data_IF_607345108268
#
_entry.id   IF_607345108268
#
_cell.length_a   1.000
_cell.length_b   1.000
_cell.length_c   1.000
_cell.angle_alpha   90.00
_cell.angle_beta   90.00
_cell.angle_gamma   90.00
#
_symmetry.space_group_name_H-M   'P 1'
#
loop_
_entity.id
_entity.type
_entity.pdbx_description
1 polymer ?
#
# COMPACT_ATOMS: atom_id res chain seq x y z
N UNK A 1 -3.04 36.59 -6.83
CA UNK A 1 -2.52 36.83 -5.32
C UNK A 1 -1.49 35.98 -4.39
N UNK A 2 -0.51 37.02 -4.16
CA UNK A 2 0.87 36.15 -3.99
C UNK A 2 0.52 35.95 -2.16
N UNK A 3 1.15 35.02 -1.96
CA UNK A 3 1.64 34.37 -0.71
C UNK A 3 3.15 34.15 -0.33
N UNK A 4 3.85 33.92 0.67
CA UNK A 4 5.12 34.39 0.77
C UNK A 4 6.09 33.15 0.64
N UNK A 5 7.26 33.58 0.02
CA UNK A 5 8.14 32.65 0.11
C UNK A 5 8.66 32.92 1.77
N UNK A 6 8.67 31.19 1.84
CA UNK A 6 9.48 30.86 3.14
C UNK A 6 10.87 31.15 3.46
N UNK A 7 11.36 31.62 4.07
CA UNK A 7 12.74 32.03 5.02
C UNK A 7 12.89 30.89 5.27
N UNK A 8 14.77 30.41 4.53
CA UNK A 8 15.83 29.44 5.25
C UNK A 8 15.79 29.85 6.47
N UNK A 9 15.51 28.64 7.45
CA UNK A 9 15.95 28.33 8.76
C UNK A 9 17.58 28.22 8.50
N UNK A 10 18.29 29.07 9.23
CA UNK A 10 19.97 29.33 9.52
C UNK A 10 19.59 29.31 11.32
N UNK A 11 20.40 28.02 11.60
CA UNK A 11 21.36 28.28 12.58
C UNK A 11 20.59 27.11 13.95
N UNK A 12 20.61 26.19 14.16
CA UNK A 12 21.02 25.14 14.98
C UNK A 12 21.00 24.18 14.77
N UNK A 13 22.13 23.49 14.98
CA UNK A 13 22.59 22.28 14.48
C UNK A 13 21.86 21.23 15.35
N UNK A 14 20.81 21.03 15.11
CA UNK A 14 19.47 19.90 15.32
C UNK A 14 20.67 18.77 14.94
N UNK A 15 20.96 17.87 16.06
CA UNK A 15 21.43 16.53 16.65
C UNK A 15 19.97 16.30 16.46
N UNK A 16 20.56 15.11 14.79
CA UNK A 16 19.00 14.46 14.74
C UNK A 16 18.66 13.22 15.40
N UNK A 17 18.02 13.27 16.43
CA UNK A 17 17.59 12.35 17.21
C UNK A 17 17.36 10.49 16.53
N UNK A 18 18.33 9.75 16.52
CA UNK A 18 18.68 8.54 16.35
C UNK A 18 17.43 8.04 17.23
N UNK A 19 16.93 6.70 16.63
CA UNK A 19 16.03 6.23 17.80
C UNK A 19 16.28 5.57 18.88
N UNK A 20 15.09 5.53 20.21
CA UNK A 20 15.12 5.76 21.31
C UNK A 20 15.01 4.35 21.64
N UNK A 21 15.88 3.45 22.34
CA UNK A 21 15.92 2.46 23.29
C UNK A 21 14.90 2.62 24.52
N UNK A 22 13.74 1.92 24.34
CA UNK A 22 12.63 1.70 25.38
C UNK A 22 12.96 0.38 26.11
N UNK A 23 13.21 0.24 27.36
CA UNK A 23 13.66 -0.78 28.15
C UNK A 23 12.16 -0.81 29.17
N UNK A 24 12.71 -1.51 30.25
CA UNK A 24 11.73 -1.31 31.44
C UNK A 24 12.76 -2.43 32.43
N UNK A 25 12.76 -1.48 33.66
CA UNK A 25 14.06 -1.69 35.03
C UNK A 25 12.74 -2.15 35.80
N UNK A 26 12.56 -3.24 36.74
CA UNK A 26 11.80 -3.57 37.67
C UNK A 26 12.15 -2.77 38.93
N UNK A 27 13.43 -2.49 38.87
CA UNK A 27 13.93 -1.74 39.79
C UNK A 27 13.66 -0.29 39.95
N UNK A 28 13.00 0.28 39.25
CA UNK A 28 12.70 1.48 38.77
C UNK A 28 11.51 2.31 39.45
N UNK A 29 11.62 2.94 40.97
CA UNK A 29 10.37 3.41 41.34
C UNK A 29 9.05 3.82 40.31
N UNK A 30 7.97 3.45 41.15
CA UNK A 30 6.94 4.36 40.36
C UNK A 30 6.36 5.93 40.24
N UNK A 31 6.63 5.93 39.09
CA UNK A 31 6.36 7.46 38.76
C UNK A 31 7.97 7.94 38.53
N UNK A 32 8.80 7.19 37.90
CA UNK A 32 10.07 7.94 37.54
C UNK A 32 10.17 7.54 36.39
N UNK A 33 10.79 8.23 35.29
CA UNK A 33 10.90 8.28 34.00
C UNK A 33 12.45 8.38 34.00
N UNK A 34 12.73 7.18 33.50
CA UNK A 34 15.05 7.48 33.92
C UNK A 34 15.00 7.77 31.99
N UNK A 35 16.29 8.45 32.04
CA UNK A 35 16.45 9.13 30.62
C UNK A 35 17.60 9.06 30.33
N UNK A 36 18.84 8.42 29.54
CA UNK A 36 19.89 8.62 29.51
C UNK A 36 20.21 10.38 29.09
N UNK A 37 21.21 10.78 29.45
CA UNK A 37 21.87 12.60 28.91
C UNK A 37 21.90 12.49 27.74
N UNK A 38 21.91 11.55 27.04
CA UNK A 38 21.93 11.79 25.17
C UNK A 38 20.53 12.37 25.14
N UNK A 39 19.56 11.11 25.57
CA UNK A 39 18.14 11.48 25.09
C UNK A 39 17.92 13.06 25.34
N UNK A 40 18.06 13.18 26.64
CA UNK A 40 17.76 14.33 27.60
C UNK A 40 18.11 15.28 26.85
N UNK A 41 18.97 15.59 26.49
CA UNK A 41 20.13 16.74 25.23
C UNK A 41 19.46 17.13 24.49
N UNK A 42 19.59 15.81 23.59
CA UNK A 42 19.00 16.10 22.34
C UNK A 42 16.76 16.32 22.07
N UNK A 43 16.44 15.89 23.46
CA UNK A 43 15.26 16.29 23.15
C UNK A 43 14.93 18.04 24.29
N UNK A 44 15.72 18.64 25.13
CA UNK A 44 16.36 19.52 25.86
C UNK A 44 15.24 19.20 27.18
N UNK A 45 15.45 18.44 27.68
CA UNK A 45 14.45 18.04 29.12
C UNK A 45 15.72 17.92 30.31
N UNK A 46 14.76 18.48 31.64
CA UNK A 46 16.12 18.95 32.88
C UNK A 46 15.63 17.63 33.59
N UNK A 47 16.37 17.27 34.67
CA UNK A 47 16.22 16.32 35.27
C UNK A 47 15.23 16.82 36.87
N UNK A 48 14.78 16.31 37.23
CA UNK A 48 13.68 16.82 38.22
C UNK A 48 12.70 17.07 37.92
N UNK A 49 12.31 17.60 36.90
CA UNK A 49 11.34 18.08 36.65
C UNK A 49 10.13 17.10 36.03
N UNK A 50 8.74 17.59 36.44
CA UNK A 50 7.54 16.53 36.06
C UNK A 50 7.41 16.61 34.22
N UNK A 51 7.21 15.54 33.73
CA UNK A 51 6.73 14.78 32.29
C UNK A 51 5.99 13.67 31.79
N UNK A 52 6.12 13.34 30.96
CA UNK A 52 5.22 12.05 30.80
C UNK A 52 5.87 11.58 29.43
N UNK A 53 5.63 9.91 29.41
CA UNK A 53 5.58 9.36 27.88
C UNK A 53 4.33 9.48 27.37
N UNK A 54 4.43 9.18 26.09
CA UNK A 54 2.96 9.33 25.23
C UNK A 54 3.14 8.37 23.99
N UNK A 55 2.24 7.08 23.87
CA UNK A 55 2.36 6.19 22.58
C UNK A 55 0.98 5.40 22.64
N UNK A 56 0.43 6.01 21.48
CA UNK A 56 -0.75 6.00 20.89
C UNK A 56 -1.67 7.16 22.03
N UNK A 57 -2.70 6.23 22.02
CA UNK A 57 -3.63 6.77 23.43
C UNK A 57 -2.77 6.66 24.86
N UNK A 58 -2.26 6.15 24.83
CA UNK A 58 -1.36 5.66 26.19
C UNK A 58 -0.60 6.51 26.82
N UNK A 59 -0.40 6.94 28.28
CA UNK A 59 0.08 8.14 28.64
C UNK A 59 0.37 7.14 30.01
N UNK A 60 2.08 7.83 30.53
CA UNK A 60 2.40 7.65 31.68
C UNK A 60 3.51 8.63 32.30
N UNK A 61 2.98 9.59 33.30
CA UNK A 61 3.38 10.51 34.09
C UNK A 61 4.74 10.32 35.44
N UNK A 62 5.72 10.95 35.31
CA UNK A 62 6.62 10.74 36.44
C UNK A 62 7.12 11.48 36.41
N UNK A 63 8.13 11.97 37.09
CA UNK A 63 9.23 12.96 37.63
C UNK A 63 11.19 11.81 36.35
N UNK A 64 11.13 13.04 35.86
CA UNK A 64 12.07 13.08 34.64
C UNK A 64 13.72 12.60 35.37
N UNK A 65 14.50 11.53 35.84
CA UNK A 65 15.71 11.15 36.20
C UNK A 65 16.63 11.05 35.21
N UNK A 66 17.48 11.90 34.93
CA UNK A 66 18.85 11.55 34.08
C UNK A 66 19.73 10.88 34.56
N UNK A 67 20.14 10.04 33.86
CA UNK A 67 21.61 9.10 34.20
C UNK A 67 23.06 9.34 32.87
N UNK A 68 23.89 8.75 33.49
CA UNK A 68 25.09 9.36 32.40
C UNK A 68 24.93 8.09 31.57
N UNK A 69 24.91 8.77 30.04
CA UNK A 69 25.03 8.07 28.88
C UNK A 69 24.77 8.61 27.67
N UNK A 70 26.00 8.49 27.17
CA UNK A 70 25.33 9.23 25.38
C UNK A 70 24.71 8.37 24.31
N UNK A 71 24.02 7.34 24.34
CA UNK A 71 23.04 6.75 23.87
C UNK A 71 21.33 7.50 24.32
N UNK A 72 20.42 7.23 23.80
CA UNK A 72 19.08 7.35 23.39
C UNK A 72 18.41 6.26 24.37
N UNK A 73 18.62 6.32 25.46
CA UNK A 73 17.50 4.89 26.39
C UNK A 73 16.75 5.98 26.78
N UNK A 74 15.71 5.15 27.18
CA UNK A 74 14.04 5.73 27.82
C UNK A 74 13.93 4.64 28.85
N UNK A 75 14.42 4.36 30.16
CA UNK A 75 13.67 3.38 31.17
C UNK A 75 12.14 3.82 32.04
N UNK A 76 11.47 2.72 31.61
CA UNK A 76 10.58 2.60 32.24
C UNK A 76 10.04 1.30 33.16
N UNK A 77 8.99 2.30 34.53
CA UNK A 77 8.23 1.03 35.24
C UNK A 77 7.38 0.51 34.97
N UNK A 78 7.39 -0.72 35.56
CA UNK A 78 6.38 -1.61 34.98
C UNK A 78 5.40 -1.43 34.85
N UNK A 79 4.57 -0.55 35.58
CA UNK A 79 3.09 0.16 35.21
C UNK A 79 3.47 0.63 34.17
N UNK A 80 4.02 1.49 34.16
CA UNK A 80 4.23 2.70 32.97
C UNK A 80 4.30 1.83 31.62
N UNK A 81 5.03 0.32 31.62
CA UNK A 81 5.23 -0.33 30.17
C UNK A 81 3.61 -1.03 29.89
N UNK A 82 2.95 -1.41 30.86
CA UNK A 82 1.60 -1.32 30.83
C UNK A 82 0.88 -0.73 30.57
N UNK A 83 0.54 0.66 31.01
CA UNK A 83 -0.59 1.71 30.53
C UNK A 83 0.07 2.37 28.92
N UNK A 84 1.29 2.01 28.47
CA UNK A 84 1.78 2.27 27.53
C UNK A 84 1.29 1.16 26.26
N UNK A 85 1.34 -0.12 26.87
CA UNK A 85 1.05 -1.29 26.07
C UNK A 85 2.61 -1.47 25.10
N UNK A 86 3.51 -1.40 25.68
CA UNK A 86 4.97 -1.14 25.07
C UNK A 86 5.47 -2.49 24.85
N UNK A 87 5.80 -3.00 23.91
CA UNK A 87 6.49 -4.26 23.50
C UNK A 87 7.83 -4.24 23.70
N UNK A 88 8.40 -4.05 25.44
CA UNK A 88 10.17 -3.39 25.49
C UNK A 88 10.77 -5.00 25.17
N UNK A 89 12.03 -5.09 25.12
CA UNK A 89 13.13 -3.49 24.51
C UNK A 89 12.32 -3.47 23.26
N UNK A 90 12.06 -2.23 22.96
CA UNK A 90 11.58 -1.76 21.70
C UNK A 90 12.75 -0.46 21.12
N UNK A 91 13.23 -0.32 19.93
CA UNK A 91 13.37 1.17 19.34
C UNK A 91 12.17 1.50 19.15
N UNK A 92 12.06 3.11 18.96
CA UNK A 92 11.11 4.17 18.83
C UNK A 92 11.19 5.05 18.22
N UNK A 93 10.90 6.14 17.39
CA UNK A 93 11.62 7.58 17.38
C UNK A 93 10.74 8.59 18.67
N UNK A 94 11.56 9.25 19.41
CA UNK A 94 10.66 10.51 19.91
C UNK A 94 11.09 11.56 19.59
N UNK A 95 9.66 12.70 19.96
CA UNK A 95 9.71 13.81 20.04
C UNK A 95 9.84 14.50 21.54
N UNK A 96 9.89 15.57 21.51
CA UNK A 96 9.08 16.72 23.02
C UNK A 96 8.16 17.21 22.18
N UNK A 97 6.84 16.85 23.27
CA UNK A 97 5.90 17.58 22.61
C UNK A 97 5.37 18.18 24.08
N UNK A 98 4.03 18.53 24.52
CA UNK A 98 3.83 19.49 25.58
C UNK A 98 2.35 19.16 25.68
N UNK A 99 1.80 18.82 27.10
CA UNK A 99 0.41 18.86 27.35
C UNK A 99 0.21 19.78 28.81
N UNK A 100 -0.27 20.91 28.13
CA UNK A 100 -0.07 22.14 29.11
C UNK A 100 1.21 22.61 29.53
N UNK A 101 1.16 22.51 30.60
CA UNK A 101 2.75 23.08 30.85
C UNK A 101 3.80 21.54 31.34
N UNK A 102 3.26 20.40 30.95
CA UNK A 102 4.04 19.30 30.85
C UNK A 102 4.50 18.95 29.99
N UNK A 103 6.18 18.73 30.11
CA UNK A 103 6.77 18.34 28.96
C UNK A 103 6.51 16.66 29.03
N UNK A 104 6.17 16.46 27.46
CA UNK A 104 5.82 15.26 26.86
C UNK A 104 6.86 14.22 25.95
N UNK A 105 7.35 13.73 25.99
CA UNK A 105 8.44 12.67 25.40
C UNK A 105 6.99 11.59 24.41
N UNK A 106 6.84 11.96 23.67
CA UNK A 106 6.24 11.09 22.29
C UNK A 106 7.07 10.17 21.62
N UNK A 107 6.46 9.07 21.43
CA UNK A 107 6.95 7.88 20.89
C UNK A 107 6.28 7.42 20.22
N UNK A 108 6.82 6.93 18.71
CA UNK A 108 6.68 6.53 17.28
C UNK A 108 7.21 6.08 16.37
N UNK A 109 6.38 6.39 15.23
CA UNK A 109 4.83 6.25 14.88
C UNK A 109 4.51 4.69 15.68
N UNK A 110 3.18 3.97 15.59
CA UNK A 110 2.62 3.00 15.57
C UNK A 110 1.75 2.47 14.59
N UNK A 111 2.09 1.79 13.98
CA UNK A 111 1.43 1.54 12.42
C UNK A 111 0.77 0.02 13.14
N UNK A 112 -0.89 0.45 12.90
CA UNK A 112 -1.62 -0.85 12.63
C UNK A 112 -1.83 -1.08 11.37
N UNK A 113 -1.73 -2.76 10.71
CA UNK A 113 -2.08 -3.24 9.69
C UNK A 113 -3.19 -4.02 9.84
N UNK A 114 -4.13 -3.30 9.00
CA UNK A 114 -5.63 -4.06 9.12
C UNK A 114 -5.77 -5.34 8.02
N UNK A 115 -5.10 -6.33 8.33
CA UNK A 115 -5.33 -7.83 7.70
C UNK A 115 -5.66 -9.01 8.20
N UNK A 116 -6.38 -9.84 7.77
CA UNK A 116 -7.22 -10.71 7.68
C UNK A 116 -6.70 -12.30 7.75
N UNK A 117 -5.94 -11.85 7.10
CA UNK A 117 -4.86 -13.42 6.10
C UNK A 117 -3.73 -13.38 6.90
N UNK A 118 -2.54 -14.18 7.33
CA UNK A 118 -1.19 -14.10 7.81
C UNK A 118 -0.25 -14.44 6.23
N UNK A 119 -0.14 -14.13 5.14
CA UNK A 119 0.61 -13.82 4.49
C UNK A 119 2.02 -13.51 4.53
N UNK A 120 3.09 -13.84 3.36
CA UNK A 120 4.51 -13.60 4.26
C UNK A 120 5.11 -11.94 3.53
N UNK A 121 4.15 -11.49 2.94
CA UNK A 121 4.17 -9.99 3.13
C UNK A 121 4.46 -9.14 3.87
N UNK A 122 2.99 -10.00 5.09
CA UNK A 122 2.93 -9.15 6.53
C UNK A 122 4.41 -9.01 7.24
N UNK A 123 5.26 -10.67 7.25
CA UNK A 123 6.19 -10.60 8.36
C UNK A 123 7.07 -9.30 7.25
N UNK A 124 7.59 -9.57 6.03
CA UNK A 124 8.60 -8.20 5.47
C UNK A 124 7.81 -6.96 6.43
N UNK A 125 6.80 -6.53 6.24
CA UNK A 125 6.24 -5.17 7.22
C UNK A 125 7.00 -4.93 8.13
N UNK A 126 6.38 -6.09 9.09
CA UNK A 126 6.96 -5.83 10.43
C UNK A 126 8.50 -5.50 10.63
N UNK A 127 8.97 -6.16 9.78
CA UNK A 127 10.30 -6.59 9.92
C UNK A 127 11.14 -5.01 9.35
N UNK A 128 10.68 -4.35 8.22
CA UNK A 128 11.23 -3.27 7.96
C UNK A 128 10.63 -2.24 8.54
N UNK A 129 9.05 -2.45 9.33
CA UNK A 129 8.86 -1.37 10.43
C UNK A 129 10.05 -1.38 11.55
N UNK A 130 10.36 -2.98 12.28
CA UNK A 130 11.65 -2.78 13.35
C UNK A 130 12.93 -2.11 12.86
N UNK A 131 12.96 -2.17 11.55
CA UNK A 131 14.31 -1.70 11.25
C UNK A 131 14.13 -0.28 11.08
N UNK A 132 13.20 0.61 10.49
CA UNK A 132 13.02 1.41 10.86
C UNK A 132 12.58 2.33 12.26
N UNK A 133 12.82 1.71 13.52
CA UNK A 133 11.88 1.85 14.24
C UNK A 133 10.81 2.24 14.87
N UNK A 134 9.90 1.72 14.32
CA UNK A 134 8.29 1.63 13.54
C UNK A 134 7.92 0.85 14.73
N UNK A 135 7.35 1.10 15.54
CA UNK A 135 6.19 -0.19 16.00
C UNK A 135 4.93 -0.51 15.07
N UNK A 136 4.72 -1.73 14.47
CA UNK A 136 3.87 -2.28 13.62
C UNK A 136 3.38 -3.56 14.48
N UNK A 137 1.86 -3.95 14.00
CA UNK A 137 1.02 -5.01 14.57
C UNK A 137 0.21 -5.06 13.56
N UNK A 138 -0.33 -6.69 13.22
CA UNK A 138 -1.31 -6.89 12.47
C UNK A 138 -2.11 -6.70 13.37
N UNK A 139 -3.63 -6.66 12.29
CA UNK A 139 -5.08 -6.21 13.42
C UNK A 139 -6.52 -6.58 12.23
N UNK A 140 -7.18 -7.13 12.76
CA UNK A 140 -8.75 -6.75 12.31
C UNK A 140 -9.93 -6.47 12.95
N UNK A 141 -10.90 -6.21 12.52
CA UNK A 141 -11.74 -5.29 13.36
C UNK A 141 -12.24 -5.79 14.52
N UNK A 142 -12.49 -6.99 15.00
CA UNK A 142 -12.97 -7.43 16.11
C UNK A 142 -11.31 -7.81 17.23
N UNK A 143 -10.01 -6.91 16.78
CA UNK A 143 -9.27 -6.84 17.53
C UNK A 143 -8.82 -5.50 18.36
N UNK A 144 -9.92 -4.59 18.12
CA UNK A 144 -9.71 -3.32 18.74
C UNK A 144 -11.20 -3.37 19.94
N UNK A 145 -10.63 -2.64 21.07
CA UNK A 145 -10.65 -2.16 22.21
C UNK A 145 -11.44 -1.11 22.43
N UNK A 146 -12.07 -0.72 22.54
CA UNK A 146 -12.58 1.11 21.90
C UNK A 146 -12.22 1.64 23.64
N UNK A 147 -12.82 1.11 24.56
CA UNK A 147 -13.11 1.86 25.81
C UNK A 147 -11.63 1.97 26.07
N UNK A 148 -10.51 1.29 26.11
CA UNK A 148 -9.42 1.41 26.37
C UNK A 148 -8.65 1.65 25.72
N UNK A 149 -8.79 2.54 24.40
CA UNK A 149 -8.00 2.72 22.93
C UNK A 149 -6.66 1.46 23.12
N UNK A 150 -7.44 0.19 22.24
CA UNK A 150 -6.19 -0.72 23.02
C UNK A 150 -6.69 -1.63 21.49
N UNK A 151 -5.44 -2.38 20.74
CA UNK A 151 -5.33 -3.19 20.02
C UNK A 151 -5.10 -4.61 20.20
N UNK A 152 -5.61 -5.66 19.76
CA UNK A 152 -4.77 -7.00 20.16
C UNK A 152 -4.08 -7.26 19.35
N UNK A 153 -3.06 -6.95 18.91
CA UNK A 153 -2.42 -6.45 17.60
C UNK A 153 -1.06 -8.04 17.58
N UNK A 154 -0.93 -8.41 16.37
CA UNK A 154 -0.55 -9.75 16.41
C UNK A 154 1.07 -9.10 15.89
N UNK A 155 2.43 -9.55 16.58
CA UNK A 155 3.20 -9.22 16.41
C UNK A 155 4.58 -10.55 15.93
N UNK A 156 5.79 -10.24 15.41
CA UNK A 156 6.10 -11.39 15.11
C UNK A 156 7.27 -11.38 15.77
N UNK A 157 7.26 -12.36 17.42
CA UNK A 157 8.61 -12.67 18.04
C UNK A 157 9.13 -14.58 17.72
N UNK A 158 10.43 -14.06 17.35
CA UNK A 158 11.35 -15.35 17.54
C UNK A 158 10.79 -16.38 16.30
N UNK A 159 10.55 -15.40 15.26
CA UNK A 159 9.71 -16.32 13.64
C UNK A 159 7.96 -16.73 14.56
N UNK A 160 7.20 -16.57 15.28
CA UNK A 160 6.34 -17.08 15.95
C UNK A 160 5.05 -15.68 16.13
N UNK A 161 3.98 -16.08 15.42
CA UNK A 161 2.96 -14.79 15.76
C UNK A 161 2.59 -14.58 17.36
N UNK A 162 2.34 -13.32 17.30
CA UNK A 162 2.36 -13.28 19.28
C UNK A 162 1.14 -12.20 19.38
N UNK A 163 -0.41 -12.73 19.67
CA UNK A 163 -1.22 -11.93 20.33
C UNK A 163 -1.09 -11.18 21.26
N UNK A 164 -1.07 -10.40 21.12
CA UNK A 164 -1.08 -8.99 22.61
C UNK A 164 -1.48 -7.71 22.93
N UNK A 165 -2.09 -7.14 23.75
CA UNK A 165 -2.40 -5.68 23.71
C UNK A 165 -0.85 -4.97 23.26
N UNK A 166 -1.60 -4.39 22.19
CA UNK A 166 -0.41 -2.98 22.00
C UNK A 166 -1.13 -1.70 21.68
N UNK A 167 -1.06 -0.34 21.26
CA UNK A 167 -0.80 0.74 21.97
C UNK A 167 -1.62 1.17 20.59
N UNK A 168 -3.05 1.93 21.06
CA UNK A 168 -3.57 2.55 20.04
C UNK A 168 -3.09 3.33 18.62
N UNK A 169 -3.08 2.70 17.26
CA UNK A 169 -1.94 3.37 16.08
C UNK A 169 -2.59 4.51 15.73
N UNK A 170 -0.99 5.33 15.60
CA UNK A 170 -1.34 6.58 15.13
C UNK A 170 -1.44 6.46 13.56
N UNK A 171 -1.25 5.50 13.25
CA UNK A 171 -1.41 5.36 11.54
C UNK A 171 -1.97 3.63 11.35
N UNK A 172 -3.11 3.29 10.62
CA UNK A 172 -3.94 2.41 10.09
C UNK A 172 -3.64 2.91 8.85
N UNK A 173 -2.95 1.35 8.08
CA UNK A 173 -2.22 1.04 6.92
C UNK A 173 -3.36 0.27 6.52
N UNK A 174 -4.39 0.33 5.29
CA UNK A 174 -5.48 -0.33 5.41
C UNK A 174 -5.20 -1.67 4.19
N UNK A 175 -4.92 -2.68 4.64
CA UNK A 175 -4.88 -3.52 3.67
C UNK A 175 -6.13 -4.87 3.89
N UNK A 176 -7.54 -4.30 4.07
CA UNK A 176 -8.66 -4.94 4.54
C UNK A 176 -9.09 -6.08 3.22
N UNK A 177 -8.75 -5.59 1.66
CA UNK A 177 -8.84 -6.56 1.00
C UNK A 177 -9.30 -8.21 1.50
N UNK A 178 -10.66 -8.49 1.44
CA UNK A 178 -10.94 -9.42 1.36
C UNK A 178 -11.43 -10.04 3.29
N UNK A 179 -11.43 -9.02 4.15
CA UNK A 179 -11.69 -9.02 5.59
C UNK A 179 -12.69 -8.57 5.79
N UNK A 180 -13.60 -9.52 6.24
CA UNK A 180 -15.13 -8.83 6.60
C UNK A 180 -16.02 -8.11 5.49
N UNK A 181 -17.17 -7.42 6.14
CA UNK A 181 -17.85 -6.76 4.95
C UNK A 181 -17.75 -5.45 5.06
N UNK A 182 -17.65 -5.09 3.84
CA UNK A 182 -16.97 -3.84 3.31
C UNK A 182 -17.24 -2.56 4.14
N UNK A 183 -18.99 -2.75 4.45
CA UNK A 183 -19.49 -1.54 5.50
C UNK A 183 -18.96 -1.53 6.91
N UNK A 184 -18.08 -2.42 7.37
CA UNK A 184 -17.82 -3.19 8.44
C UNK A 184 -16.34 -1.96 8.89
N UNK A 185 -15.44 -2.54 8.00
CA UNK A 185 -14.63 -2.44 7.46
C UNK A 185 -14.55 -0.79 7.56
N UNK A 186 -15.71 -0.32 6.56
CA UNK A 186 -15.09 1.56 6.57
C UNK A 186 -15.44 2.35 7.88
N UNK A 187 -16.77 1.61 8.46
CA UNK A 187 -17.08 2.22 9.50
C UNK A 187 -15.20 2.26 10.69
N UNK A 188 -15.00 1.00 10.39
CA UNK A 188 -13.50 0.89 11.53
C UNK A 188 -13.02 2.22 11.14
N UNK A 189 -12.05 1.82 9.95
CA UNK A 189 -11.85 2.86 9.34
C UNK A 189 -11.98 4.22 9.57
N UNK A 190 -13.45 4.89 9.52
CA UNK A 190 -13.82 6.49 9.91
C UNK A 190 -13.23 6.36 11.31
N UNK A 191 -14.37 5.54 12.37
CA UNK A 191 -14.20 5.51 13.75
C UNK A 191 -12.51 6.13 13.91
N UNK A 192 -11.58 4.42 13.44
CA UNK A 192 -10.67 4.88 14.01
C UNK A 192 -9.61 6.86 13.67
N UNK A 193 -10.26 7.06 11.96
CA UNK A 193 -10.00 8.57 12.04
C UNK A 193 -10.32 9.56 13.00
N UNK A 194 -11.36 9.03 12.92
CA UNK A 194 -12.13 10.01 13.98
C UNK A 194 -11.13 10.14 15.49
N UNK A 195 -11.15 9.10 16.30
CA UNK A 195 -10.19 8.93 17.00
C UNK A 195 -8.52 9.42 17.29
N UNK A 196 -8.21 10.10 15.81
CA UNK A 196 -6.90 10.48 15.21
C UNK A 196 -5.99 9.92 14.37
N UNK A 197 -6.28 8.91 14.31
CA UNK A 197 -5.19 8.12 13.20
C UNK A 197 -5.15 8.49 11.92
N UNK A 198 -4.34 8.73 11.38
CA UNK A 198 -4.01 8.48 10.07
C UNK A 198 -4.19 7.64 9.09
N UNK A 199 -5.17 6.88 8.48
CA UNK A 199 -5.89 6.17 7.60
C UNK A 199 -5.27 6.58 6.26
N UNK A 200 -4.46 5.32 5.75
CA UNK A 200 -3.91 5.39 4.53
C UNK A 200 -3.89 4.34 3.44
N UNK A 201 -4.38 4.08 1.61
CA UNK A 201 -5.00 3.44 1.23
C UNK A 201 -6.18 3.75 0.77
N UNK A 202 -7.47 3.17 2.12
CA UNK A 202 -8.55 3.69 1.90
C UNK A 202 -9.20 3.00 0.74
N UNK A 203 -10.70 2.88 0.79
CA UNK A 203 -11.05 2.23 -0.45
C UNK A 203 -11.10 2.94 -1.88
N UNK A 204 -10.70 2.41 -3.19
CA UNK A 204 -10.47 3.18 -4.27
C UNK A 204 -11.73 2.33 -5.29
N UNK A 205 -12.86 1.87 -4.61
CA UNK A 205 -14.05 1.48 -5.24
C UNK A 205 -13.65 0.69 -6.04
N UNK A 206 -14.71 -0.13 -6.75
CA UNK A 206 -14.89 -0.61 -7.63
C UNK A 206 -14.03 -0.38 -9.15
N UNK A 207 -13.55 -1.23 -10.11
CA UNK A 207 -12.91 -0.93 -11.69
C UNK A 207 -13.82 -0.10 -12.00
N UNK A 208 -15.32 0.08 -11.91
CA UNK A 208 -15.70 1.21 -12.89
C UNK A 208 -15.90 2.48 -12.15
N UNK A 209 -16.12 2.71 -11.02
CA UNK A 209 -15.59 4.38 -10.26
C UNK A 209 -14.28 4.18 -10.31
N UNK A 210 -13.38 3.44 -10.21
CA UNK A 210 -11.81 3.76 -10.77
C UNK A 210 -12.18 4.61 -11.87
N UNK A 211 -12.31 3.79 -12.93
CA UNK A 211 -12.63 4.24 -14.73
C UNK A 211 -12.95 5.52 -14.68
N UNK A 212 -14.23 5.79 -14.61
CA UNK A 212 -14.87 7.12 -14.55
C UNK A 212 -14.31 7.84 -13.51
N UNK A 213 -13.58 7.82 -12.65
CA UNK A 213 -12.38 8.81 -12.06
C UNK A 213 -11.29 9.01 -12.57
N UNK A 214 -11.11 7.95 -13.50
CA UNK A 214 -9.65 8.56 -14.40
C UNK A 214 -9.84 9.50 -15.22
N UNK A 215 -11.14 8.62 -16.25
CA UNK A 215 -12.01 9.17 -17.45
C UNK A 215 -12.13 10.94 -17.62
N UNK A 216 -13.01 11.11 -16.06
CA UNK A 216 -12.85 12.78 -15.45
C UNK A 216 -12.18 13.68 -15.98
N UNK A 217 -10.12 12.98 -15.56
CA UNK A 217 -9.06 13.61 -16.24
C UNK A 217 -9.13 13.72 -17.65
N UNK A 218 -9.02 15.08 -18.43
CA UNK A 218 -8.77 15.25 -19.50
C UNK A 218 -7.34 14.59 -20.13
N UNK A 219 -6.40 14.60 -19.24
CA UNK A 219 -4.96 14.54 -19.72
C UNK A 219 -4.42 12.66 -19.29
N UNK A 220 -5.42 11.87 -18.78
CA UNK A 220 -5.74 10.53 -18.50
C UNK A 220 -6.81 9.66 -19.50
N UNK A 221 -7.97 10.73 -19.54
CA UNK A 221 -8.89 10.05 -20.37
C UNK A 221 -8.45 9.42 -22.03
N UNK A 222 -7.53 9.83 -22.48
CA UNK A 222 -6.90 9.50 -24.08
C UNK A 222 -6.07 8.18 -24.01
N UNK A 223 -5.63 7.86 -22.44
CA UNK A 223 -4.32 6.50 -22.44
C UNK A 223 -5.34 5.18 -21.78
N UNK A 224 -7.10 5.56 -21.49
CA UNK A 224 -7.68 4.88 -21.01
C UNK A 224 -7.88 3.83 -21.82
N UNK A 225 -8.39 2.53 -21.60
CA UNK A 225 -9.33 1.70 -22.77
C UNK A 225 -10.32 2.02 -22.74
N UNK A 226 -11.44 1.87 -23.94
CA UNK A 226 -12.99 2.44 -24.05
C UNK A 226 -13.19 1.23 -23.27
N UNK A 227 -14.11 1.45 -22.21
CA UNK A 227 -14.75 0.78 -21.16
C UNK A 227 -16.31 1.11 -20.79
N UNK A 228 -17.07 0.04 -20.51
CA UNK A 228 -18.35 0.46 -20.68
C UNK A 228 -18.87 -0.77 -19.27
N UNK A 229 -20.25 -0.26 -18.93
CA UNK A 229 -20.94 -1.14 -17.99
C UNK A 229 -21.54 -2.22 -19.40
N UNK A 230 -21.39 -3.68 -18.94
CA UNK A 230 -21.94 -4.82 -19.58
C UNK A 230 -23.67 -4.56 -18.84
N UNK A 231 -24.68 -4.32 -19.90
CA UNK A 231 -25.55 -4.25 -19.78
C UNK A 231 -26.81 -5.65 -20.48
N UNK A 232 -26.39 -6.20 -21.27
CA UNK A 232 -26.65 -6.77 -22.52
C UNK A 232 -25.45 -7.13 -23.68
N UNK A 233 -25.77 -8.96 -24.25
CA UNK A 233 -24.98 -9.10 -25.15
C UNK A 233 -24.80 -7.67 -26.71
N UNK A 234 -25.67 -7.02 -26.30
CA UNK A 234 -25.59 -5.98 -27.24
C UNK A 234 -24.47 -5.25 -27.16
N UNK A 235 -24.13 -4.57 -25.78
CA UNK A 235 -23.07 -3.85 -25.41
C UNK A 235 -22.06 -4.60 -26.18
N UNK A 236 -21.87 -6.12 -25.76
CA UNK A 236 -20.12 -6.86 -25.89
C UNK A 236 -20.24 -6.75 -27.35
N UNK A 237 -21.37 -6.93 -28.45
CA UNK A 237 -21.47 -6.66 -29.65
C UNK A 237 -20.98 -5.75 -30.34
N UNK A 238 -21.74 -4.25 -29.39
CA UNK A 238 -21.14 -2.86 -30.01
C UNK A 238 -19.49 -2.68 -29.81
N UNK A 239 -19.08 -3.17 -28.69
CA UNK A 239 -17.73 -3.07 -28.72
C UNK A 239 -16.79 -3.73 -29.25
N UNK A 240 -17.51 -5.11 -29.55
CA UNK A 240 -17.09 -5.95 -30.85
C UNK A 240 -16.44 -4.90 -32.20
N UNK A 241 -17.26 -4.61 -32.33
CA UNK A 241 -17.72 -3.43 -33.73
C UNK A 241 -16.30 -2.47 -34.31
N UNK A 242 -16.47 -2.09 -33.08
CA UNK A 242 -15.47 -0.94 -32.72
C UNK A 242 -13.83 -1.82 -32.40
N UNK A 243 -13.68 -2.80 -32.08
CA UNK A 243 -12.66 -3.34 -31.17
C UNK A 243 -12.63 -4.89 -31.51
N UNK A 244 -12.11 -5.46 -32.60
CA UNK A 244 -12.15 -7.32 -32.45
C UNK A 244 -12.10 -7.71 -31.95
N UNK A 245 -11.63 -7.37 -31.03
CA UNK A 245 -11.54 -8.14 -29.07
C UNK A 245 -12.19 -6.94 -28.39
N UNK A 246 -12.95 -7.75 -27.26
CA UNK A 246 -12.87 -7.05 -25.51
C UNK A 246 -12.97 -8.08 -24.52
N UNK A 247 -12.57 -7.09 -23.46
CA UNK A 247 -12.56 -8.61 -22.11
C UNK A 247 -13.90 -7.85 -21.62
N UNK A 248 -14.45 -9.10 -20.97
CA UNK A 248 -15.74 -9.11 -20.12
C UNK A 248 -14.79 -9.52 -18.88
N UNK A 249 -15.30 -8.81 -17.23
CA UNK A 249 -14.27 -8.41 -16.58
C UNK A 249 -15.68 -8.01 -14.97
N UNK A 250 -15.72 -8.59 -13.96
CA UNK A 250 -16.45 -8.38 -12.49
C UNK A 250 -15.64 -6.82 -12.27
N UNK A 251 -16.77 -5.81 -12.23
CA UNK A 251 -16.56 -4.53 -11.52
C UNK A 251 -15.70 -4.89 -10.14
N UNK A 252 -16.11 -5.66 -9.71
CA UNK A 252 -15.88 -6.18 -8.11
C UNK A 252 -14.62 -7.05 -8.32
N UNK A 253 -13.79 -7.84 -7.21
CA UNK A 253 -12.84 -8.85 -7.43
C UNK A 253 -11.50 -8.81 -7.72
N UNK A 254 -11.05 -9.35 -7.40
CA UNK A 254 -9.06 -9.23 -7.46
C UNK A 254 -8.60 -10.25 -8.53
N UNK A 255 -6.81 -10.23 -8.61
CA UNK A 255 -6.11 -11.49 -9.44
C UNK A 255 -6.78 -11.87 -10.76
N UNK A 256 -7.54 -11.03 -11.32
CA UNK A 256 -7.79 -11.80 -12.83
C UNK A 256 -8.87 -12.83 -12.88
N UNK A 257 -9.67 -13.32 -11.81
CA UNK A 257 -10.35 -14.05 -11.81
C UNK A 257 -11.93 -13.97 -12.35
N UNK A 258 -12.66 -14.57 -13.43
CA UNK A 258 -13.89 -14.26 -13.91
C UNK A 258 -13.67 -13.62 -15.01
N UNK A 259 -12.10 -13.52 -16.02
CA UNK A 259 -11.94 -12.79 -16.95
C UNK A 259 -12.14 -13.51 -18.21
N UNK A 260 -13.26 -12.91 -19.27
CA UNK A 260 -13.05 -13.50 -20.49
C UNK A 260 -13.06 -12.81 -21.29
N UNK A 261 -12.06 -13.53 -22.62
CA UNK A 261 -11.20 -12.54 -23.94
C UNK A 261 -12.35 -13.32 -25.03
N UNK A 262 -13.49 -11.98 -25.85
CA UNK A 262 -14.32 -12.62 -26.70
C UNK A 262 -13.56 -11.69 -27.62
N UNK A 263 -13.10 -12.16 -28.92
CA UNK A 263 -12.67 -11.89 -30.12
C UNK A 263 -13.65 -12.23 -31.54
N UNK A 264 -13.54 -11.73 -32.45
CA UNK A 264 -14.23 -12.21 -33.34
C UNK A 264 -14.09 -13.21 -34.30
N UNK A 265 -14.67 -13.98 -34.54
CA UNK A 265 -14.05 -15.34 -35.45
C UNK A 265 -15.44 -15.38 -36.59
N UNK A 266 -15.64 -14.64 -37.00
CA UNK A 266 -16.21 -14.70 -38.79
C UNK A 266 -18.06 -14.32 -38.15
N UNK A 267 -18.84 -14.07 -39.21
CA UNK A 267 -20.04 -14.13 -39.13
C UNK A 267 -20.92 -14.90 -38.08
N UNK A 268 -21.21 -14.28 -36.98
CA UNK A 268 -22.12 -15.06 -36.19
C UNK A 268 -21.54 -15.55 -35.11
N UNK A 269 -20.30 -16.02 -35.32
CA UNK A 269 -18.79 -16.36 -34.40
C UNK A 269 -18.25 -15.55 -33.29
N UNK A 270 -17.71 -16.26 -32.39
CA UNK A 270 -16.87 -15.45 -31.47
C UNK A 270 -15.74 -16.76 -30.67
N UNK A 271 -14.49 -16.22 -30.76
CA UNK A 271 -13.38 -16.86 -30.02
C UNK A 271 -13.94 -16.59 -28.38
N UNK A 272 -14.12 -17.71 -27.88
CA UNK A 272 -13.80 -17.24 -26.33
C UNK A 272 -12.82 -17.82 -25.36
N UNK A 273 -12.22 -17.09 -24.45
CA UNK A 273 -11.16 -17.26 -23.88
C UNK A 273 -11.36 -16.97 -22.60
N UNK A 274 -10.97 -17.76 -21.45
CA UNK A 274 -11.27 -17.60 -19.99
C UNK A 274 -9.91 -17.47 -19.39
N UNK A 275 -9.57 -16.76 -17.88
CA UNK A 275 -8.25 -16.42 -17.36
C UNK A 275 -8.33 -18.00 -16.72
N UNK A 276 -9.84 -18.81 -16.43
CA UNK A 276 -9.44 -20.05 -15.83
C UNK A 276 -9.01 -20.77 -16.93
N UNK A 277 -8.81 -20.96 -17.95
CA UNK A 277 -8.05 -22.15 -18.68
C UNK A 277 -8.74 -22.46 -19.96
N UNK A 278 -9.75 -21.60 -20.22
CA UNK A 278 -10.58 -22.28 -21.85
C UNK A 278 -9.41 -21.67 -22.74
N UNK A 279 -9.28 -22.91 -23.31
CA UNK A 279 -8.29 -22.07 -24.31
C UNK A 279 -9.29 -21.53 -26.05
N UNK A 280 -8.78 -20.30 -26.34
CA UNK A 280 -10.05 -20.01 -26.91
C UNK A 280 -10.51 -20.78 -28.21
N UNK A 281 -11.56 -21.02 -27.82
CA UNK A 281 -12.63 -21.92 -28.29
C UNK A 281 -13.58 -20.80 -29.47
N UNK A 282 -13.78 -21.32 -30.70
CA UNK A 282 -14.98 -21.25 -31.32
C UNK A 282 -16.12 -21.21 -31.04
N UNK A 283 -17.18 -20.31 -30.69
CA UNK A 283 -17.96 -20.52 -30.75
C UNK A 283 -19.61 -19.57 -31.29
N UNK A 284 -20.09 -19.92 -30.86
CA UNK A 284 -21.58 -19.21 -31.87
C UNK A 284 -21.76 -17.73 -30.60
N UNK A 285 -22.34 -16.78 -31.41
CA UNK A 285 -22.86 -15.67 -30.32
C UNK A 285 -23.63 -16.20 -30.01
N UNK A 286 -24.59 -16.39 -29.97
CA UNK A 286 -26.05 -17.20 -29.28
C UNK A 286 -25.12 -18.00 -28.13
N UNK A 287 -24.38 -18.72 -28.09
CA UNK A 287 -24.02 -19.51 -26.77
C UNK A 287 -22.96 -18.13 -26.19
N UNK A 288 -22.29 -17.37 -26.60
CA UNK A 288 -21.34 -16.51 -25.69
C UNK A 288 -22.30 -15.73 -25.00
N UNK A 289 -23.53 -14.99 -25.54
CA UNK A 289 -24.76 -14.00 -25.29
C UNK A 289 -25.13 -15.36 -23.94
N UNK A 290 -25.08 -15.92 -23.99
CA UNK A 290 -25.71 -16.79 -22.84
C UNK A 290 -24.61 -17.22 -21.21
N UNK A 291 -23.25 -17.25 -21.67
CA UNK A 291 -22.50 -17.03 -21.01
C UNK A 291 -22.12 -15.88 -20.26
N UNK A 292 -22.32 -15.07 -21.25
CA UNK A 292 -22.46 -13.70 -20.60
C UNK A 292 -23.35 -12.83 -20.05
N UNK A 293 -24.73 -13.57 -20.15
CA UNK A 293 -26.38 -13.56 -19.35
C UNK A 293 -25.97 -13.97 -18.02
N UNK A 294 -25.45 -15.34 -17.83
CA UNK A 294 -25.46 -15.96 -16.71
C UNK A 294 -23.85 -15.51 -15.67
N UNK A 295 -23.30 -14.49 -16.49
CA UNK A 295 -22.22 -13.14 -15.76
C UNK A 295 -23.10 -12.50 -15.28
N UNK A 296 -23.55 -11.44 -15.81
CA UNK A 296 -24.43 -10.49 -15.70
C UNK A 296 -25.55 -10.84 -14.61
N UNK A 297 -26.50 -11.68 -14.42
CA UNK A 297 -27.00 -12.22 -13.46
C UNK A 297 -26.22 -11.87 -11.93
N UNK A 298 -24.79 -12.20 -12.12
CA UNK A 298 -24.35 -12.78 -10.82
C UNK A 298 -23.24 -11.27 -11.02
N UNK A 299 -23.92 -10.13 -10.96
CA UNK A 299 -23.63 -8.67 -10.61
C UNK A 299 -22.70 -7.70 -11.45
N UNK A 300 -22.39 -7.02 -10.59
CA UNK A 300 -21.88 -5.67 -11.94
C UNK A 300 -21.00 -6.00 -12.86
N UNK A 301 -20.68 -6.25 -14.20
CA UNK A 301 -19.84 -6.44 -15.42
C UNK A 301 -19.11 -5.24 -16.19
N UNK A 302 -18.21 -5.05 -16.31
CA UNK A 302 -18.03 -4.71 -17.45
C UNK A 302 -17.61 -5.07 -19.07
N UNK A 303 -17.65 -4.76 -19.68
CA UNK A 303 -16.88 -4.89 -21.31
C UNK A 303 -15.82 -3.38 -21.52
N UNK A 304 -14.66 -3.90 -21.76
CA UNK A 304 -13.38 -3.25 -22.15
C UNK A 304 -12.74 -3.52 -23.17
N UNK A 305 -12.39 -2.92 -24.30
CA UNK A 305 -11.23 -2.54 -25.10
C UNK A 305 -10.13 -3.84 -25.35
N UNK A 306 -10.41 -4.71 -25.87
CA UNK A 306 -8.46 -5.62 -25.82
C UNK A 306 -7.63 -4.79 -26.39
N UNK A 307 -6.44 -4.75 -26.01
CA UNK A 307 -5.50 -3.66 -26.04
C UNK A 307 -4.27 -4.90 -26.59
N UNK A 308 -3.87 -4.51 -27.99
CA UNK A 308 -2.55 -5.43 -28.81
C UNK A 308 -0.97 -5.05 -27.46
N UNK A 309 -1.05 -5.54 -26.62
CA UNK A 309 0.31 -5.43 -26.18
C UNK A 309 1.04 -5.65 -26.42
N UNK A 310 2.40 -5.21 -26.26
CA UNK A 310 3.79 -5.27 -26.85
C UNK A 310 4.07 -6.80 -26.18
N UNK A 311 4.69 -7.32 -27.68
CA UNK A 311 5.15 -9.38 -26.71
C UNK A 311 6.53 -9.40 -26.93
N UNK A 312 7.14 -9.88 -26.08
CA UNK A 312 8.34 -10.19 -25.58
C UNK A 312 8.65 -11.58 -26.17
N UNK A 313 9.11 -12.16 -26.85
CA UNK A 313 9.54 -13.50 -26.75
C UNK A 313 7.78 -13.91 -27.79
N UNK A 314 7.11 -13.38 -28.31
CA UNK A 314 5.65 -13.84 -28.27
C UNK A 314 4.71 -13.93 -27.28
N UNK A 315 5.07 -13.95 -25.76
CA UNK A 315 4.14 -13.65 -24.92
C UNK A 315 3.92 -11.49 -24.45
N UNK A 316 2.49 -11.81 -24.40
CA UNK A 316 2.09 -10.43 -24.06
C UNK A 316 2.70 -10.16 -22.78
N UNK A 317 2.70 -8.72 -22.56
CA UNK A 317 3.88 -8.10 -21.47
C UNK A 317 3.14 -6.62 -21.20
N UNK A 318 3.19 -6.20 -19.84
CA UNK A 318 3.09 -5.56 -19.70
C UNK A 318 3.79 -4.62 -18.02
N UNK A 319 3.86 -3.37 -17.63
CA UNK A 319 4.78 -2.83 -17.11
C UNK A 319 4.20 -2.19 -15.78
N UNK A 320 4.45 -2.37 -14.75
CA UNK A 320 4.37 -1.55 -13.44
C UNK A 320 4.67 -0.85 -12.81
N UNK A 321 4.38 0.29 -13.29
CA UNK A 321 5.26 1.32 -12.03
C UNK A 321 4.69 1.80 -10.40
N UNK A 322 5.72 1.33 -9.56
CA UNK A 322 5.20 1.62 -8.54
C UNK A 322 6.03 3.10 -7.89
N UNK A 323 4.53 3.61 -7.64
CA UNK A 323 4.84 5.53 -7.37
C UNK A 323 4.53 5.13 -5.66
N UNK A 324 5.17 6.13 -4.92
CA UNK A 324 5.37 6.32 -3.55
C UNK A 324 5.70 7.52 -3.06
N UNK A 325 5.02 8.54 -2.06
CA UNK A 325 5.29 9.86 -1.51
C UNK A 325 6.66 9.71 -0.65
N UNK A 326 7.59 10.55 -0.96
CA UNK A 326 8.64 11.08 -0.41
C UNK A 326 7.87 11.71 1.42
N UNK A 327 9.18 11.44 2.23
CA UNK A 327 8.97 12.23 3.42
C UNK A 327 8.40 13.63 3.08
N UNK A 328 8.44 14.48 2.24
CA UNK A 328 8.09 15.39 1.61
C UNK A 328 6.46 15.35 1.13
N UNK A 329 5.83 14.60 1.13
CA UNK A 329 4.84 14.00 0.27
C UNK A 329 4.94 14.31 -1.31
N UNK A 330 5.71 13.98 -1.91
CA UNK A 330 6.02 14.12 -3.10
C UNK A 330 5.96 12.66 -3.54
N UNK A 331 5.70 12.34 -5.09
CA UNK A 331 5.25 11.28 -5.86
C UNK A 331 6.93 11.27 -6.58
N UNK A 332 7.26 9.87 -6.15
CA UNK A 332 8.54 9.80 -6.47
C UNK A 332 8.35 8.25 -7.07
N UNK A 333 8.97 7.05 -8.38
CA UNK A 333 8.54 5.66 -9.13
C UNK A 333 10.28 5.28 -7.90
N UNK A 334 9.36 4.49 -7.45
CA UNK A 334 10.09 3.88 -6.41
C UNK A 334 10.50 2.33 -7.35
N UNK A 335 10.01 1.79 -8.31
CA UNK A 335 9.94 0.62 -9.07
C UNK A 335 9.57 0.58 -9.99
N UNK A 336 10.47 -0.20 -11.54
CA UNK A 336 9.21 -0.08 -12.61
C UNK A 336 9.41 -1.54 -13.18
N UNK A 337 8.47 -2.38 -13.32
CA UNK A 337 8.45 -3.74 -13.47
C UNK A 337 7.79 -4.66 -14.68
N UNK A 338 8.75 -4.81 -15.75
CA UNK A 338 7.88 -5.01 -16.35
C UNK A 338 7.79 -7.13 -16.55
N UNK A 339 6.37 -7.13 -17.00
CA UNK A 339 5.78 -8.91 -16.36
C UNK A 339 5.62 -9.56 -17.65
N UNK A 340 5.80 -10.64 -17.95
CA UNK A 340 5.39 -11.42 -18.98
C UNK A 340 4.42 -11.95 -18.75
N UNK A 341 3.51 -12.40 -19.79
CA UNK A 341 2.50 -13.42 -19.23
C UNK A 341 3.18 -14.96 -19.99
N UNK A 342 2.28 -15.80 -19.09
CA UNK A 342 3.10 -17.37 -19.38
C UNK A 342 2.43 -17.81 -20.59
N UNK A 343 2.67 -18.59 -21.20
CA UNK A 343 2.64 -18.82 -22.67
C UNK A 343 0.85 -19.18 -22.86
N UNK A 344 0.64 -18.95 -23.99
CA UNK A 344 -0.85 -19.13 -23.92
C UNK A 344 -1.96 -18.13 -23.17
N UNK A 345 -1.63 -17.67 -21.70
CA UNK A 345 -2.15 -16.86 -20.99
C UNK A 345 -2.71 -15.54 -21.77
N UNK A 346 -4.07 -15.71 -21.63
CA UNK A 346 -5.19 -14.15 -21.86
C UNK A 346 -4.69 -12.81 -20.86
N UNK A 347 -3.86 -12.84 -19.53
CA UNK A 347 -3.86 -12.46 -18.91
C UNK A 347 -2.45 -12.51 -17.99
N UNK A 348 -2.08 -11.19 -17.39
CA UNK A 348 -0.25 -11.21 -16.90
C UNK A 348 -0.51 -11.40 -15.81
N UNK A 349 -1.30 -11.50 -15.06
CA UNK A 349 -1.08 -11.71 -13.37
C UNK A 349 -0.01 -12.86 -12.68
N UNK A 350 0.40 -11.92 -11.78
CA UNK A 350 1.99 -12.52 -11.07
C UNK A 350 1.29 -13.93 -10.56
N UNK A 351 0.09 -13.73 -10.00
CA UNK A 351 -0.12 -15.40 -9.41
C UNK A 351 0.07 -16.51 -10.53
N UNK A 352 0.94 -16.21 -11.49
CA UNK A 352 0.70 -17.13 -13.02
C UNK A 352 1.92 -16.26 -14.02
N UNK A 353 2.29 -15.43 -13.81
CA UNK A 353 3.68 -15.21 -14.67
C UNK A 353 5.28 -15.23 -14.27
N UNK A 354 6.07 -15.02 -15.37
CA UNK A 354 7.54 -14.59 -14.43
C UNK A 354 7.57 -12.99 -14.64
N UNK A 355 8.51 -12.73 -14.01
CA UNK A 355 9.58 -11.50 -13.73
C UNK A 355 10.33 -11.49 -15.25
N UNK A 356 10.53 -10.81 -16.27
CA UNK A 356 11.07 -11.01 -17.03
C UNK A 356 12.43 -10.81 -17.02
N UNK A 357 13.06 -10.06 -15.58
CA UNK A 357 14.49 -10.17 -14.76
C UNK A 357 14.39 -10.35 -13.54
N UNK A 358 14.97 -11.51 -13.16
CA UNK A 358 15.00 -11.46 -11.55
C UNK A 358 16.55 -10.51 -11.38
N UNK A 359 16.55 -9.43 -10.66
CA UNK A 359 17.78 -8.46 -9.83
C UNK A 359 17.46 -7.68 -10.68
N UNK A 360 16.96 -7.04 -11.80
CA UNK A 360 17.82 -5.64 -12.82
C UNK A 360 16.82 -4.72 -12.11
N UNK A 361 16.85 -3.86 -11.30
CA UNK A 361 16.50 -2.50 -10.89
C UNK A 361 16.69 -1.77 -12.07
N UNK A 362 16.03 -1.44 -13.30
CA UNK A 362 16.16 -0.22 -14.05
C UNK A 362 16.17 1.10 -13.25
N UNK A 363 17.05 1.09 -12.65
CA UNK A 363 17.56 2.98 -12.54
C UNK A 363 17.93 3.56 -14.24
N UNK A 364 17.16 3.40 -15.03
CA UNK A 364 16.79 4.23 -16.28
C UNK A 364 15.83 5.38 -16.37
N UNK A 365 16.42 6.46 -15.27
CA UNK A 365 15.45 8.25 -15.84
C UNK A 365 15.18 7.81 -16.99
N UNK A 366 13.36 8.12 -16.86
CA UNK A 366 12.78 8.64 -18.19
C UNK A 366 12.91 9.53 -18.59
N UNK A 367 13.91 10.32 -19.54
CA UNK A 367 13.73 11.48 -19.70
C UNK A 367 12.47 11.47 -21.36
N UNK A 368 11.64 12.68 -20.74
CA UNK A 368 10.58 12.97 -22.10
C UNK A 368 11.45 12.96 -23.33
N UNK A 369 10.63 12.83 -24.35
CA UNK A 369 11.10 12.91 -25.90
C UNK A 369 11.82 14.29 -25.98
N UNK A 370 12.91 15.32 -26.28
CA UNK A 370 12.90 16.42 -26.61
C UNK A 370 14.49 16.72 -26.36
N UNK A 371 15.33 15.79 -25.63
CA UNK A 371 16.97 16.36 -25.99
C UNK A 371 17.42 15.00 -26.63
N UNK A 372 17.80 16.32 -27.44
CA UNK A 372 18.92 15.94 -28.95
C UNK A 372 20.12 15.63 -27.61
N UNK A 373 21.04 14.38 -28.17
CA UNK A 373 22.26 14.74 -28.41
C UNK A 373 22.38 13.36 -29.52
N UNK A 374 23.56 14.33 -30.28
CA UNK A 374 24.19 13.65 -31.11
C UNK A 374 25.31 12.79 -30.86
N UNK A 375 25.48 11.34 -31.06
CA UNK A 375 26.60 10.94 -31.53
C UNK A 375 26.19 9.34 -32.33
N UNK A 376 27.24 9.32 -33.99
CA UNK A 376 27.72 8.37 -34.72
C UNK A 376 27.17 6.65 -34.09
N UNK A 377 26.60 6.08 -35.14
CA UNK A 377 26.94 4.91 -35.67
C UNK A 377 27.53 3.88 -35.05
N UNK A 378 27.44 2.41 -35.01
CA UNK A 378 27.78 1.72 -36.18
C UNK A 378 26.11 0.81 -36.25
N UNK A 379 25.86 -0.06 -37.32
CA UNK A 379 25.27 -1.20 -38.25
C UNK A 379 24.08 -2.40 -37.28
N UNK A 380 23.22 -2.36 -38.02
CA UNK A 380 22.71 -3.38 -37.75
C UNK A 380 21.10 -3.75 -37.63
N UNK A 381 20.81 -3.12 -38.89
CA UNK A 381 19.37 -3.36 -39.59
C UNK A 381 18.35 -4.82 -39.85
N UNK A 382 17.21 -4.86 -39.39
CA UNK A 382 16.72 -5.57 -39.98
C UNK A 382 14.96 -5.36 -39.73
N UNK A 383 14.44 -4.42 -40.47
CA UNK A 383 13.07 -4.08 -40.37
C UNK A 383 12.40 -3.78 -41.65
N UNK A 384 11.94 -4.96 -42.50
CA UNK A 384 10.90 -5.03 -43.70
C UNK A 384 10.07 -5.87 -43.91
N UNK A 385 8.72 -6.09 -43.44
CA UNK A 385 7.80 -6.97 -44.01
C UNK A 385 6.19 -6.11 -43.11
N UNK A 386 5.66 -5.44 -43.47
CA UNK A 386 4.53 -5.46 -45.00
C UNK A 386 3.73 -6.68 -44.93
N UNK A 387 2.37 -6.32 -44.14
CA UNK A 387 0.95 -7.30 -43.79
C UNK A 387 0.18 -7.24 -45.58
N UNK A 388 -0.08 -7.95 -46.17
CA UNK A 388 -0.96 -7.76 -47.20
C UNK A 388 -2.01 -8.03 -46.25
N UNK A 389 -3.08 -7.26 -47.30
CA UNK A 389 -4.96 -7.74 -47.01
C UNK A 389 -5.71 -8.64 -46.55
#
# INVERSE_FOLDING_TARGET
MHSPASAPLRGLMTVSLGPVWVVASPRLPKGQLLISTGLACALQLQHGTSGAVRLGAGTASGVLRVFPGRGFVLCLWPAAVNALHVPVPVRLWARKGTAGAQTVIELGPVVGILAGQYHGTYRLFLEMARRRATLAYLFTPADVLWDGRVVLGRLRKRGRWVRRPCPFPHVVFDRSIGIGRHDEVKELLSRMSADGCAVFNGDLGDKWSMHQHLASWPELSSHLPETALLESWDTVRAMLSRWCAVYVKPAAGFMGLGILRIERAGQGFVRLASSTGLAGRRVSEAVAAGIVGERLANGKWLVQQALDLVRVSGSPCDVRVLALKDGCGRWRIASVIARRAGAGKIVSNLHRGDPLCPGGSWHGGFRAPGARRRSRSTSGGWWRRSCPL
#
